data_IF_760327393122
#
_entry.id   IF_760327393122
#
_cell.length_a   1.000
_cell.length_b   1.000
_cell.length_c   1.000
_cell.angle_alpha   90.00
_cell.angle_beta   90.00
_cell.angle_gamma   90.00
#
_symmetry.space_group_name_H-M   'P 1'
#
loop_
_entity.id
_entity.type
_entity.pdbx_description
1 polymer ?
#
# COMPACT_ATOMS: atom_id res chain seq x y z
N UNK A 1 -26.63 -3.89 -6.04
CA UNK A 1 -26.06 -4.32 -6.92
C UNK A 1 -25.16 -5.36 -6.02
N UNK A 2 -24.44 -5.96 -6.48
CA UNK A 2 -23.41 -6.93 -6.11
C UNK A 2 -22.26 -6.14 -6.42
N UNK A 3 -21.13 -6.37 -4.76
CA UNK A 3 -19.97 -5.15 -5.15
C UNK A 3 -18.82 -6.36 -4.83
N UNK A 4 -17.37 -6.50 -4.85
CA UNK A 4 -16.42 -7.01 -4.58
C UNK A 4 -15.54 -5.94 -4.37
N UNK A 5 -15.50 -6.05 -2.97
CA UNK A 5 -13.89 -5.58 -1.88
C UNK A 5 -13.00 -6.08 -2.43
N UNK A 6 -11.87 -5.79 -3.33
CA UNK A 6 -10.82 -6.40 -3.92
C UNK A 6 -9.53 -6.05 -2.97
N UNK A 7 -8.89 -7.30 -2.16
CA UNK A 7 -7.66 -6.43 -1.07
C UNK A 7 -6.68 -8.01 -1.35
N UNK A 8 -5.32 -7.25 -1.05
CA UNK A 8 -4.30 -8.07 -0.91
C UNK A 8 -4.23 -8.69 0.60
N UNK A 9 -3.56 -10.28 0.52
CA UNK A 9 -3.79 -10.92 2.10
C UNK A 9 -2.20 -11.13 2.10
N UNK A 10 -1.02 -9.91 2.85
CA UNK A 10 -0.11 -10.05 2.94
C UNK A 10 0.41 -11.08 4.15
N UNK A 11 -0.17 -11.10 5.32
CA UNK A 11 0.16 -11.92 6.57
C UNK A 11 -1.29 -12.15 6.78
N UNK A 12 -1.92 -13.64 6.57
CA UNK A 12 -2.72 -14.11 7.03
C UNK A 12 -2.99 -13.56 8.74
N UNK A 13 -4.55 -13.13 9.06
CA UNK A 13 -4.99 -13.43 10.31
C UNK A 13 -3.86 -12.10 11.10
N UNK A 14 -3.55 -11.60 10.17
CA UNK A 14 -3.07 -10.09 10.76
C UNK A 14 -4.23 -9.10 10.54
N UNK A 15 -4.70 -7.95 11.47
CA UNK A 15 -5.92 -7.48 11.47
C UNK A 15 -4.93 -5.85 11.87
N UNK A 16 -4.57 -4.96 10.67
CA UNK A 16 -3.88 -3.91 10.64
C UNK A 16 -5.08 -2.58 10.34
N UNK A 17 -4.99 -1.06 10.16
CA UNK A 17 -5.48 -0.14 9.38
C UNK A 17 -6.18 -0.70 8.18
N UNK A 18 -5.49 -1.27 7.41
CA UNK A 18 -5.91 -1.56 5.81
C UNK A 18 -7.41 -2.36 5.93
N UNK A 19 -6.98 -3.53 7.10
CA UNK A 19 -8.32 -4.65 7.55
C UNK A 19 -9.39 -3.73 7.77
N UNK A 20 -9.41 -3.45 8.58
CA UNK A 20 -10.45 -2.61 9.64
C UNK A 20 -10.67 -1.89 8.52
N UNK A 21 -10.27 -0.84 7.46
CA UNK A 21 -11.31 0.08 6.74
C UNK A 21 -11.55 -1.22 5.60
N UNK A 22 -11.69 -2.17 5.18
CA UNK A 22 -11.84 -3.10 4.05
C UNK A 22 -13.72 -3.58 4.87
N UNK A 23 -13.60 -4.36 6.63
CA UNK A 23 -14.62 -4.94 6.96
C UNK A 23 -14.88 -3.74 7.49
N UNK A 24 -14.86 -2.16 7.48
CA UNK A 24 -15.91 -1.43 7.92
C UNK A 24 -16.46 -0.77 6.89
N UNK A 25 -15.93 -0.80 5.11
CA UNK A 25 -16.51 -0.88 4.12
C UNK A 25 -17.53 -1.60 4.00
N UNK A 26 -17.45 -2.93 4.02
CA UNK A 26 -18.17 -4.21 3.90
C UNK A 26 -19.56 -3.91 4.92
N UNK A 27 -18.93 -4.11 6.09
CA UNK A 27 -20.41 -3.97 6.93
C UNK A 27 -21.46 -2.67 6.48
N UNK A 28 -20.59 -1.20 6.01
CA UNK A 28 -21.49 -0.42 5.71
C UNK A 28 -21.64 -0.48 4.43
N UNK A 29 -21.61 -1.08 3.61
CA UNK A 29 -22.24 -1.30 2.67
C UNK A 29 -23.61 -2.08 2.72
N UNK A 30 -23.24 -3.73 2.99
CA UNK A 30 -24.36 -4.48 3.48
C UNK A 30 -25.29 -3.80 4.48
N UNK A 31 -25.11 -2.77 5.55
CA UNK A 31 -25.77 -2.86 6.88
C UNK A 31 -27.03 -1.41 6.25
N UNK A 32 -25.86 -0.52 5.81
CA UNK A 32 -26.68 0.85 5.41
C UNK A 32 -27.31 1.34 4.21
N UNK A 33 -27.05 0.21 3.20
CA UNK A 33 -27.96 0.24 1.76
C UNK A 33 -28.56 -0.52 1.11
N UNK A 34 -29.16 -0.89 0.21
CA UNK A 34 -29.88 -2.09 -0.49
C UNK A 34 -28.76 -2.98 -1.47
N UNK A 35 -27.16 -2.46 -1.20
CA UNK A 35 -26.23 -3.12 -1.73
C UNK A 35 -25.83 -4.36 -1.28
N UNK A 36 -25.69 -5.29 -1.75
CA UNK A 36 -24.69 -6.57 -1.17
C UNK A 36 -22.96 -6.26 -1.93
N UNK A 37 -22.06 -6.41 -0.92
CA UNK A 37 -20.58 -6.21 -0.78
C UNK A 37 -20.21 -7.89 -0.51
N UNK A 38 -19.01 -8.37 -1.13
CA UNK A 38 -18.16 -9.18 -0.69
C UNK A 38 -16.90 -8.58 -0.65
N UNK A 39 -16.35 -9.27 0.60
CA UNK A 39 -14.66 -9.05 1.02
C UNK A 39 -13.92 -10.50 -0.41
N UNK A 40 -12.95 -10.20 -1.01
CA UNK A 40 -12.14 -10.79 -1.66
C UNK A 40 -10.67 -10.95 -1.46
N UNK A 41 -10.25 -11.64 -0.65
CA UNK A 41 -8.77 -11.71 -0.36
C UNK A 41 -8.16 -12.42 -1.58
N UNK A 42 -6.98 -12.10 -1.91
CA UNK A 42 -6.11 -13.16 -2.37
C UNK A 42 -4.53 -12.92 -1.68
N UNK A 43 -4.19 -13.99 -1.05
CA UNK A 43 -2.92 -14.06 -0.57
C UNK A 43 -1.97 -13.58 -1.90
N UNK A 44 -1.24 -12.57 -1.30
CA UNK A 44 -0.13 -11.75 -1.48
C UNK A 44 1.14 -11.77 -0.81
N UNK A 45 2.07 -12.66 -1.21
CA UNK A 45 3.34 -12.81 -0.51
C UNK A 45 4.11 -11.73 -1.34
N UNK A 46 5.16 -10.53 -0.39
CA UNK A 46 5.81 -9.33 -1.41
C UNK A 46 7.04 -9.70 -0.43
N UNK A 47 8.02 -10.56 0.12
CA UNK A 47 9.20 -10.58 0.44
C UNK A 47 10.27 -10.67 -0.26
N UNK A 48 9.86 -10.89 -1.90
CA UNK A 48 10.88 -10.46 -2.95
C UNK A 48 10.42 -10.41 -3.86
N UNK A 49 11.29 -9.42 -5.44
CA UNK A 49 10.31 -9.35 -6.43
C UNK A 49 9.64 -10.19 -7.47
N UNK A 50 9.83 -11.93 -6.73
CA UNK A 50 9.10 -12.63 -7.92
C UNK A 50 7.74 -13.06 -7.00
N UNK A 51 7.47 -12.82 -5.52
CA UNK A 51 6.51 -13.58 -4.81
C UNK A 51 5.84 -12.24 -4.84
N UNK A 52 5.82 -10.92 -5.59
CA UNK A 52 5.20 -9.51 -5.75
C UNK A 52 4.73 -9.41 -7.44
N UNK A 53 5.50 -10.08 -7.65
CA UNK A 53 5.02 -10.51 -9.66
C UNK A 53 3.98 -11.29 -9.37
N UNK A 54 4.06 -12.50 -9.35
CA UNK A 54 2.99 -13.69 -8.69
C UNK A 54 1.98 -12.85 -8.38
N UNK A 55 1.87 -12.06 -7.23
CA UNK A 55 0.72 -11.29 -6.70
C UNK A 55 0.03 -10.84 -7.64
N UNK A 56 0.73 -9.37 -8.58
CA UNK A 56 0.41 -8.84 -9.37
C UNK A 56 -0.39 -9.78 -10.61
N UNK A 57 0.21 -10.63 -11.15
CA UNK A 57 -0.12 -11.58 -12.00
C UNK A 57 -1.46 -12.54 -11.79
N UNK A 58 -1.75 -12.62 -10.12
CA UNK A 58 -2.83 -13.29 -9.63
C UNK A 58 -3.52 -12.13 -10.09
N UNK A 59 -3.79 -11.19 -9.48
CA UNK A 59 -4.95 -10.43 -9.64
C UNK A 59 -5.46 -9.93 -10.99
N UNK A 60 -4.69 -9.71 -11.93
CA UNK A 60 -4.98 -9.58 -13.41
C UNK A 60 -5.69 -10.32 -14.14
N UNK A 61 -5.59 -11.69 -13.37
CA UNK A 61 -6.33 -13.56 -14.04
C UNK A 61 -7.38 -13.56 -13.27
N UNK A 62 -7.98 -12.78 -11.73
CA UNK A 62 -9.08 -12.92 -10.93
C UNK A 62 -10.53 -12.42 -11.68
N UNK A 63 -11.00 -13.64 -12.07
CA UNK A 63 -12.30 -13.21 -12.96
C UNK A 63 -13.79 -12.73 -11.98
N UNK A 64 -13.82 -11.62 -11.89
CA UNK A 64 -14.73 -11.23 -11.08
C UNK A 64 -16.41 -10.56 -11.39
N UNK A 65 -16.65 -11.40 -13.32
CA UNK A 65 -17.28 -10.69 -14.09
C UNK A 65 -19.15 -10.92 -13.34
N UNK A 66 -19.40 -11.87 -12.22
CA UNK A 66 -20.57 -11.89 -11.69
C UNK A 66 -20.88 -10.77 -10.91
N UNK A 67 -19.85 -9.85 -10.31
CA UNK A 67 -20.46 -8.58 -9.72
C UNK A 67 -20.35 -7.43 -10.45
N UNK A 68 -21.52 -6.55 -9.92
CA UNK A 68 -22.05 -5.24 -10.71
C UNK A 68 -21.00 -4.11 -10.59
N UNK A 69 -19.83 -4.57 -9.88
CA UNK A 69 -19.25 -3.44 -9.09
C UNK A 69 -17.95 -3.53 -8.65
N UNK A 70 -16.48 -3.42 -8.89
CA UNK A 70 -15.51 -3.81 -7.93
C UNK A 70 -14.98 -2.65 -7.22
N UNK A 71 -14.45 -2.49 -6.07
CA UNK A 71 -13.59 -1.88 -5.64
C UNK A 71 -12.58 -2.21 -5.12
N UNK A 72 -11.35 -1.77 -5.75
CA UNK A 72 -9.89 -2.23 -5.39
C UNK A 72 -9.15 -1.26 -4.03
N UNK A 73 -8.72 -1.59 -3.11
CA UNK A 73 -8.22 -0.92 -2.06
C UNK A 73 -6.65 -0.63 -2.21
N UNK A 74 -5.75 -1.52 -2.21
CA UNK A 74 -4.37 -1.25 -1.98
C UNK A 74 -3.73 -1.97 -3.53
N UNK A 75 -2.43 -2.01 -3.81
CA UNK A 75 -1.58 -2.81 -4.44
C UNK A 75 -2.18 -4.54 -4.13
N UNK A 76 -1.90 -5.36 -5.25
CA UNK A 76 -2.02 -4.94 -7.00
C UNK A 76 -3.75 -4.90 -7.27
N UNK A 77 -4.27 -4.89 -5.94
CA UNK A 77 -5.83 -5.22 -6.57
C UNK A 77 -5.91 -4.55 -7.62
N UNK A 78 -5.57 -3.64 -8.16
CA UNK A 78 -6.30 -2.70 -9.12
C UNK A 78 -5.93 -3.36 -10.19
N UNK A 79 -4.98 -4.49 -10.37
CA UNK A 79 -4.63 -5.23 -11.32
C UNK A 79 -6.19 -6.06 -11.88
N UNK A 80 -7.58 -6.50 -11.26
CA UNK A 80 -8.68 -7.30 -11.42
C UNK A 80 -8.97 -6.25 -12.92
N UNK A 81 -9.91 -7.03 -13.71
CA UNK A 81 -10.05 -6.32 -14.89
C UNK A 81 -11.61 -6.21 -14.81
N UNK A 82 -12.36 -5.10 -14.97
CA UNK A 82 -14.04 -4.97 -14.71
C UNK A 82 -14.56 -3.50 -15.17
N UNK A 83 -15.36 -4.12 -16.09
CA UNK A 83 -16.35 -2.28 -16.60
C UNK A 83 -16.46 -1.27 -15.56
N UNK A 84 -17.08 -1.62 -14.36
CA UNK A 84 -17.36 -1.08 -13.20
C UNK A 84 -16.35 -1.11 -12.33
N UNK A 85 -14.83 -0.62 -12.21
CA UNK A 85 -14.11 -0.48 -11.21
C UNK A 85 -13.79 0.67 -10.67
N UNK A 86 -14.01 0.62 -9.60
CA UNK A 86 -13.59 1.84 -8.63
C UNK A 86 -12.09 1.82 -8.01
N UNK A 87 -10.85 2.90 -8.29
CA UNK A 87 -10.18 2.73 -6.83
C UNK A 87 -10.11 3.24 -5.65
N UNK A 88 -10.44 2.56 -4.46
CA UNK A 88 -10.87 3.29 -3.58
C UNK A 88 -9.38 3.17 -2.65
N UNK A 89 -8.17 3.79 -3.40
CA UNK A 89 -6.69 4.05 -2.52
C UNK A 89 -6.15 4.19 -1.50
N UNK A 90 -5.41 3.21 -1.02
CA UNK A 90 -5.04 3.71 0.68
C UNK A 90 -3.53 3.96 0.34
N UNK A 91 -2.52 3.11 -0.30
CA UNK A 91 -1.31 3.28 -1.22
C UNK A 91 -0.78 2.29 -1.92
N UNK A 92 -0.06 2.88 -2.67
CA UNK A 92 0.89 2.18 -3.38
C UNK A 92 2.32 1.47 -2.62
N UNK A 93 2.65 0.01 -2.88
CA UNK A 93 4.04 0.33 -2.55
C UNK A 93 5.08 0.88 -2.06
N UNK A 94 4.59 0.97 -1.05
CA UNK A 94 5.51 2.69 -0.22
C UNK A 94 7.17 2.70 -0.78
N UNK A 95 7.89 1.62 -0.31
CA UNK A 95 9.39 1.02 -0.81
C UNK A 95 9.52 1.34 -2.36
N UNK A 96 8.54 1.61 -3.27
CA UNK A 96 8.91 1.53 -4.24
C UNK A 96 8.35 3.13 -4.74
N UNK A 97 7.70 3.99 -3.79
CA UNK A 97 6.91 4.97 -4.18
C UNK A 97 7.67 6.49 -3.30
N UNK A 98 6.95 6.44 -2.25
CA UNK A 98 6.75 8.15 -1.56
C UNK A 98 7.68 7.51 -0.66
N UNK A 99 8.21 6.08 -0.33
CA UNK A 99 9.83 5.57 0.63
C UNK A 99 10.94 5.45 -0.06
N UNK A 100 10.89 5.31 -1.20
CA UNK A 100 11.77 4.83 -2.21
C UNK A 100 13.80 5.69 -1.98
N UNK A 101 13.46 6.50 -1.52
CA UNK A 101 14.38 7.72 -0.86
C UNK A 101 15.26 7.09 0.07
N UNK A 102 14.24 6.35 1.13
CA UNK A 102 14.91 5.78 2.03
C UNK A 102 16.11 4.84 1.65
N UNK A 103 15.75 4.08 0.56
CA UNK A 103 16.68 2.93 0.27
C UNK A 103 18.30 3.84 -0.39
N UNK A 104 18.62 4.98 -1.11
CA UNK A 104 19.60 5.67 -1.17
C UNK A 104 19.68 5.03 -2.37
N UNK A 105 18.84 4.48 -3.53
CA UNK A 105 19.12 4.21 -4.80
C UNK A 105 18.44 5.42 -5.90
N UNK A 106 19.59 5.13 -7.26
CA UNK A 106 18.97 5.89 -8.18
C UNK A 106 17.73 5.70 -8.37
N UNK A 107 17.13 6.82 -8.61
CA UNK A 107 15.27 6.85 -9.29
C UNK A 107 15.63 6.30 -10.61
N UNK A 108 16.85 7.12 -11.36
CA UNK A 108 16.52 6.81 -12.78
C UNK A 108 16.97 5.28 -13.22
N UNK A 109 16.94 4.58 -13.98
CA UNK A 109 17.14 3.19 -14.33
C UNK A 109 18.90 3.43 -15.28
N UNK A 110 19.48 2.19 -14.67
CA UNK A 110 20.79 2.86 -15.52
C UNK A 110 20.95 1.79 -16.36
N UNK A 111 22.11 1.68 -17.44
CA UNK A 111 22.11 1.01 -18.64
C UNK A 111 21.99 -0.15 -18.91
N UNK A 112 21.21 -1.28 -19.00
CA UNK A 112 20.99 -2.41 -18.85
C UNK A 112 21.53 -3.18 -19.71
N UNK A 113 22.02 -4.30 -19.20
CA UNK A 113 22.77 -5.48 -19.55
C UNK A 113 21.95 -6.13 -20.78
N UNK A 114 22.72 -6.62 -21.37
CA UNK A 114 21.81 -7.20 -23.01
C UNK A 114 20.74 -8.15 -22.04
N UNK A 115 21.07 -9.15 -21.32
CA UNK A 115 19.94 -10.20 -21.10
C UNK A 115 18.48 -9.49 -20.25
N UNK A 116 18.73 -8.30 -20.04
CA UNK A 116 17.62 -6.79 -20.10
C UNK A 116 17.30 -6.32 -21.56
N UNK A 117 17.91 -5.82 -22.20
CA UNK A 117 17.11 -4.98 -22.76
C UNK A 117 15.72 -5.46 -23.57
N UNK A 118 15.60 -6.58 -23.66
CA UNK A 118 13.80 -6.84 -24.25
C UNK A 118 13.27 -6.43 -23.17
N UNK A 119 13.14 -6.50 -21.99
CA UNK A 119 12.92 -5.86 -20.79
C UNK A 119 12.35 -4.56 -20.78
N UNK A 120 13.77 -3.70 -20.98
CA UNK A 120 13.93 -2.28 -20.95
C UNK A 120 13.60 -2.05 -22.15
N UNK A 121 13.06 -2.62 -23.22
CA UNK A 121 12.33 -2.10 -24.24
C UNK A 121 10.66 -2.24 -24.38
N UNK A 122 10.39 -3.28 -23.62
CA UNK A 122 9.25 -3.34 -23.04
C UNK A 122 8.48 -2.16 -22.19
N UNK A 123 9.42 -2.29 -21.38
CA UNK A 123 8.87 -0.34 -19.81
C UNK A 123 8.97 0.45 -21.10
N UNK A 124 9.82 0.63 -21.97
CA UNK A 124 10.02 2.29 -22.13
C UNK A 124 8.84 2.73 -23.30
N UNK A 125 8.41 1.72 -23.68
CA UNK A 125 7.31 1.58 -24.89
C UNK A 125 5.93 1.31 -24.80
N UNK A 126 5.70 1.18 -23.20
CA UNK A 126 4.50 0.73 -22.54
C UNK A 126 4.05 2.00 -22.42
N UNK A 127 2.76 2.37 -22.99
CA UNK A 127 0.75 2.85 -22.64
C UNK A 127 0.47 3.32 -22.05
N UNK A 128 0.67 1.69 -21.03
CA UNK A 128 0.09 1.92 -19.68
C UNK A 128 -1.71 0.95 -19.91
N UNK A 129 -1.48 0.14 -21.65
CA UNK A 129 -2.85 -0.82 -21.79
C UNK A 129 -2.45 -1.99 -21.28
N UNK A 130 -3.79 -2.88 -21.17
CA UNK A 130 -3.95 -4.01 -20.39
C UNK A 130 -3.05 -4.97 -21.64
N UNK A 131 -3.32 -4.97 -22.94
CA UNK A 131 -2.95 -5.64 -23.66
C UNK A 131 -1.25 -5.97 -23.76
N UNK A 132 -0.73 -5.30 -23.19
CA UNK A 132 0.58 -5.51 -22.89
C UNK A 132 1.44 -6.02 -21.91
N UNK A 133 0.01 -6.43 -20.69
CA UNK A 133 0.05 -7.39 -19.42
C UNK A 133 0.87 -8.72 -20.07
N UNK A 134 0.45 -9.81 -20.83
CA UNK A 134 0.97 -10.96 -21.65
C UNK A 134 2.15 -10.83 -21.90
N UNK A 135 2.87 -9.73 -22.69
CA UNK A 135 4.43 -9.71 -23.03
C UNK A 135 5.11 -9.38 -22.10
N UNK A 136 4.70 -8.38 -21.07
CA UNK A 136 5.51 -7.96 -19.69
C UNK A 136 5.21 -9.38 -18.65
N UNK A 137 4.64 -10.11 -18.37
CA UNK A 137 4.71 -11.07 -17.61
C UNK A 137 5.21 -12.26 -18.54
N UNK A 138 5.35 -12.57 -19.62
CA UNK A 138 5.86 -13.73 -20.33
C UNK A 138 7.64 -13.45 -20.54
N UNK A 139 7.95 -12.24 -20.38
CA UNK A 139 9.48 -11.70 -20.65
C UNK A 139 9.80 -11.64 -19.20
N UNK A 140 9.38 -10.99 -17.95
CA UNK A 140 9.55 -11.41 -16.79
C UNK A 140 10.07 -12.99 -16.04
N UNK A 141 8.70 -13.57 -16.68
CA UNK A 141 8.70 -15.30 -16.33
C UNK A 141 10.39 -15.83 -17.50
N UNK A 142 10.54 -15.38 -18.51
CA UNK A 142 12.23 -16.16 -19.33
C UNK A 142 13.26 -15.23 -18.29
N UNK A 143 13.33 -13.71 -17.41
CA UNK A 143 14.11 -13.90 -16.17
C UNK A 143 14.43 -14.75 -15.41
N UNK A 144 12.92 -15.14 -14.91
CA UNK A 144 13.05 -16.13 -13.51
C UNK A 144 14.02 -17.02 -13.19
N UNK A 145 14.93 -17.53 -12.48
CA UNK A 145 15.98 -18.42 -12.47
C UNK A 145 17.31 -18.17 -12.40
N UNK A 146 17.19 -16.54 -13.45
CA UNK A 146 18.45 -16.28 -13.76
C UNK A 146 19.53 -15.46 -12.47
N UNK A 147 19.90 -16.02 -12.15
CA UNK A 147 20.56 -16.35 -11.00
C UNK A 147 21.77 -14.91 -11.07
N UNK A 148 22.52 -14.78 -12.22
CA UNK A 148 23.41 -13.24 -13.03
C UNK A 148 22.62 -12.21 -11.94
N UNK A 149 21.23 -12.23 -12.48
CA UNK A 149 20.37 -11.11 -12.68
C UNK A 149 19.82 -10.62 -10.94
N UNK A 150 20.14 -11.14 -9.78
CA UNK A 150 20.07 -10.82 -8.70
C UNK A 150 19.65 -9.74 -8.34
N UNK A 151 21.06 -8.74 -7.92
CA UNK A 151 21.19 -7.35 -7.90
C UNK A 151 19.84 -6.53 -8.75
N UNK A 152 19.84 -6.69 -10.08
CA UNK A 152 18.76 -6.30 -10.90
C UNK A 152 17.16 -6.34 -10.07
N UNK A 153 17.05 -7.21 -9.45
CA UNK A 153 15.67 -8.15 -9.65
C UNK A 153 15.58 -8.10 -8.48
N UNK A 154 16.54 -7.31 -7.10
CA UNK A 154 16.63 -7.57 -5.69
C UNK A 154 15.28 -5.89 -5.05
N UNK A 155 14.33 -6.64 -4.40
CA UNK A 155 13.46 -5.35 -3.51
C UNK A 155 14.26 -4.77 -2.41
N UNK A 156 14.34 -3.67 -2.42
CA UNK A 156 13.98 -2.60 -3.43
C UNK A 156 15.27 -2.70 -5.34
N UNK A 157 15.13 -2.70 -5.88
CA UNK A 157 16.04 -1.69 -7.11
C UNK A 157 15.44 -0.69 -8.04
N UNK A 158 16.19 -0.07 -8.81
CA UNK A 158 15.64 0.87 -9.82
C UNK A 158 15.08 0.33 -10.72
N UNK A 159 15.41 -0.97 -11.51
CA UNK A 159 14.52 -1.85 -12.32
C UNK A 159 13.57 -2.23 -11.77
N UNK A 160 13.17 -2.66 -10.41
CA UNK A 160 11.66 -3.86 -10.18
C UNK A 160 10.63 -2.45 -9.75
N UNK A 161 11.41 -1.12 -9.09
CA UNK A 161 10.94 -0.18 -9.24
C UNK A 161 9.99 0.75 -10.74
N UNK A 162 10.97 0.17 -11.87
CA UNK A 162 10.33 0.93 -12.99
C UNK A 162 9.60 -0.28 -13.51
N UNK A 163 9.83 -1.68 -13.38
CA UNK A 163 8.63 -2.40 -13.62
C UNK A 163 7.54 -2.43 -12.68
N UNK A 164 7.23 -2.11 -11.67
CA UNK A 164 5.98 -1.73 -10.74
C UNK A 164 5.21 -0.73 -11.10
N UNK A 165 5.94 0.10 -11.39
CA UNK A 165 5.22 1.68 -12.06
C UNK A 165 4.96 1.60 -13.22
N UNK A 166 5.44 0.25 -13.96
CA UNK A 166 4.38 0.34 -15.76
C UNK A 166 3.04 -0.83 -14.79
N UNK A 167 3.25 -2.01 -14.24
CA UNK A 167 2.34 -2.66 -14.22
C UNK A 167 1.17 -1.69 -13.20
N UNK A 168 1.59 -0.84 -12.07
CA UNK A 168 0.66 0.01 -11.52
C UNK A 168 -0.13 0.87 -12.93
N UNK A 169 0.87 1.28 -13.53
CA UNK A 169 0.18 2.21 -14.72
C UNK A 169 -0.97 2.00 -15.65
N UNK A 170 -0.59 0.15 -16.02
CA UNK A 170 -1.89 -0.11 -16.71
C UNK A 170 -3.12 -0.36 -15.93
N UNK A 171 -2.64 -1.15 -14.23
CA UNK A 171 -3.97 -1.51 -13.85
C UNK A 171 -4.69 -0.26 -13.23
N UNK A 172 -3.69 1.07 -13.38
CA UNK A 172 -4.63 2.36 -13.17
C UNK A 172 -4.78 3.19 -14.25
N UNK A 173 -4.68 2.57 -15.40
CA UNK A 173 -4.89 3.49 -16.23
C UNK A 173 -6.88 4.04 -16.42
N UNK A 174 -6.85 4.95 -16.71
CA UNK A 174 -8.09 6.08 -17.09
C UNK A 174 -9.12 5.24 -17.74
N UNK A 175 -8.58 4.24 -18.62
CA UNK A 175 -9.13 3.12 -19.70
C UNK A 175 -9.77 1.54 -18.86
N UNK A 176 -9.10 1.46 -17.45
CA UNK A 176 -9.56 0.09 -16.68
C UNK A 176 -10.23 0.94 -15.34
N UNK A 177 -10.07 2.03 -15.31
CA UNK A 177 -10.72 2.87 -13.91
C UNK A 177 -11.86 4.01 -13.74
N UNK A 178 -12.89 3.54 -13.35
CA UNK A 178 -14.09 4.51 -13.73
C UNK A 178 -13.56 5.53 -12.94
N UNK A 179 -13.76 5.69 -12.21
CA UNK A 179 -13.48 6.58 -10.49
C UNK A 179 -12.34 6.11 -9.40
N UNK A 180 -11.64 7.44 -9.47
CA UNK A 180 -10.49 7.08 -7.80
C UNK A 180 -10.83 8.12 -6.96
N UNK A 181 -10.52 7.24 -5.69
CA UNK A 181 -11.23 7.53 -4.27
C UNK A 181 -10.18 7.56 -3.78
N UNK A 182 -9.24 8.31 -2.28
CA UNK A 182 -8.30 8.42 -1.98
C UNK A 182 -8.74 8.67 -0.40
N UNK A 183 -7.85 7.32 0.27
CA UNK A 183 -8.64 7.73 1.82
C UNK A 183 -8.20 8.85 2.82
N UNK A 184 -7.52 10.02 1.99
CA UNK A 184 -7.05 11.56 2.40
C UNK A 184 -6.41 12.05 1.82
N UNK A 185 -6.69 13.35 2.11
CA UNK A 185 -5.67 14.64 1.35
C UNK A 185 -4.69 13.83 1.05
N UNK A 186 -3.54 13.92 1.86
CA UNK A 186 -2.37 13.49 1.79
C UNK A 186 -1.95 12.26 0.83
N UNK A 187 -3.03 11.05 0.87
CA UNK A 187 -3.17 10.24 -0.41
C UNK A 187 -3.34 11.06 -1.64
N UNK A 188 -3.99 11.57 -1.70
CA UNK A 188 -4.70 12.25 -3.39
C UNK A 188 -3.90 13.40 -3.70
N UNK A 189 -2.74 13.42 -3.06
CA UNK A 189 -1.23 14.60 -3.74
C UNK A 189 0.16 13.63 -3.03
N UNK A 190 0.23 12.46 -3.16
CA UNK A 190 0.98 11.87 -3.18
C UNK A 190 1.10 11.57 -4.67
N UNK A 191 2.96 12.12 -5.18
CA UNK A 191 3.34 12.37 -6.66
C UNK A 191 3.42 10.58 -7.10
N UNK A 192 2.61 10.41 -8.17
CA UNK A 192 3.06 8.78 -8.96
C UNK A 192 1.84 8.16 -8.26
N UNK A 193 1.13 8.41 -7.30
CA UNK A 193 -0.10 7.57 -6.75
C UNK A 193 -1.40 7.29 -8.08
N UNK A 194 -2.00 8.28 -8.94
CA UNK A 194 -2.84 8.58 -9.68
C UNK A 194 -2.33 8.46 -10.95
N UNK A 195 -2.97 8.40 -12.19
CA UNK A 195 -2.65 8.98 -13.67
C UNK A 195 -2.76 10.61 -13.61
N UNK A 196 -2.04 10.86 -14.51
CA UNK A 196 -1.71 12.36 -14.58
C UNK A 196 -3.54 12.85 -15.22
N UNK A 197 -3.79 14.04 -14.85
CA UNK A 197 -5.52 14.44 -15.31
C UNK A 197 -6.53 13.80 -14.71
N UNK A 198 -6.67 12.78 -13.64
CA UNK A 198 -7.46 12.02 -13.72
C UNK A 198 -8.46 12.93 -12.06
N UNK A 199 -9.80 13.24 -11.95
CA UNK A 199 -10.16 13.74 -10.41
C UNK A 199 -9.95 12.47 -9.35
N UNK A 200 -10.02 12.98 -8.18
CA UNK A 200 -9.55 12.04 -7.40
C UNK A 200 -10.09 12.60 -6.22
N UNK A 201 -11.47 12.31 -5.61
CA UNK A 201 -12.53 12.33 -4.47
C UNK A 201 -11.53 11.54 -3.63
N UNK A 202 -11.72 12.94 -2.13
CA UNK A 202 -11.46 12.02 -0.92
C UNK A 202 -12.24 11.30 -0.17
N UNK A 203 -12.46 10.49 0.04
CA UNK A 203 -13.27 9.74 0.88
C UNK A 203 -12.33 9.29 2.52
N UNK A 204 -12.77 9.65 3.24
CA UNK A 204 -12.34 9.40 4.52
C UNK A 204 -12.38 7.83 5.27
N UNK A 205 -12.10 7.33 5.34
CA UNK A 205 -12.36 5.55 5.86
C UNK A 205 -12.82 6.00 7.21
N UNK A 206 -14.06 4.95 7.52
CA UNK A 206 -14.70 5.06 8.63
C UNK A 206 -14.02 4.51 9.99
N UNK A 207 -14.34 5.19 10.69
CA UNK A 207 -13.68 4.28 12.27
C UNK A 207 -14.52 3.44 12.59
N UNK A 208 -14.11 2.10 13.23
CA UNK A 208 -14.87 1.22 14.27
C UNK A 208 -14.83 1.82 15.89
N UNK A 209 -14.41 2.56 15.73
CA UNK A 209 -13.93 2.90 16.72
C UNK A 209 -15.66 3.59 17.45
N UNK A 210 -15.66 3.28 19.00
CA UNK A 210 -17.52 4.14 19.69
C UNK A 210 -17.01 5.16 19.89
N UNK A 211 -18.00 5.98 19.73
CA UNK A 211 -18.27 7.15 20.23
C UNK A 211 -17.42 7.58 21.53
N UNK A 212 -16.39 8.36 21.76
CA UNK A 212 -16.46 8.14 23.44
C UNK A 212 -16.11 9.97 23.62
N UNK A 213 -16.68 9.76 24.66
CA UNK A 213 -16.85 11.12 25.78
C UNK A 213 -15.38 11.52 26.05
N UNK A 214 -15.00 12.61 25.00
CA UNK A 214 -13.74 12.80 25.67
C UNK A 214 -14.01 13.50 27.61
N UNK A 215 -13.26 12.84 27.96
CA UNK A 215 -12.86 12.65 30.09
C UNK A 215 -11.49 13.82 30.02
N UNK A 216 -11.49 14.67 30.62
CA UNK A 216 -9.97 15.28 30.78
C UNK A 216 -8.84 14.48 31.53
N UNK A 217 -8.11 14.01 30.87
CA UNK A 217 -7.20 12.93 31.36
C UNK A 217 -5.88 13.22 31.92
N UNK A 218 -5.19 12.71 33.27
CA UNK A 218 -4.15 13.49 33.11
C UNK A 218 -2.92 12.87 32.17
N UNK A 219 -3.29 12.15 31.12
CA UNK A 219 -2.33 11.33 30.52
C UNK A 219 -2.23 11.69 28.82
N UNK A 220 -1.24 11.97 28.33
CA UNK A 220 -1.18 12.25 26.98
C UNK A 220 -0.77 10.45 26.22
N UNK A 221 -1.43 10.18 25.41
CA UNK A 221 -1.79 8.49 25.01
C UNK A 221 -1.44 8.63 23.55
N UNK A 222 -1.11 7.48 23.12
CA UNK A 222 -0.21 7.47 21.91
C UNK A 222 -0.13 5.55 22.06
N UNK A 223 -0.92 5.15 20.26
CA UNK A 223 -0.96 3.61 20.25
C UNK A 223 -0.34 3.40 19.02
N UNK A 224 0.67 3.23 18.78
CA UNK A 224 1.01 2.23 17.29
C UNK A 224 2.10 1.19 17.41
N UNK A 225 2.52 0.53 16.23
CA UNK A 225 3.29 0.01 16.30
C UNK A 225 4.55 0.71 16.18
N UNK A 226 5.39 0.42 17.17
CA UNK A 226 6.74 0.78 17.60
C UNK A 226 8.12 0.78 16.29
N UNK A 227 8.15 0.82 15.17
CA UNK A 227 8.54 0.80 14.23
C UNK A 227 9.17 2.20 14.21
N UNK A 228 10.60 2.63 12.73
CA UNK A 228 10.56 3.92 12.80
C UNK A 228 10.10 4.87 11.83
N UNK A 229 9.22 4.72 10.64
CA UNK A 229 7.78 5.56 9.99
C UNK A 229 6.67 6.07 11.21
N UNK A 230 6.88 5.86 12.40
CA UNK A 230 5.84 6.06 13.26
C UNK A 230 6.46 7.16 14.29
N UNK A 231 7.68 7.37 13.68
CA UNK A 231 8.42 8.56 14.40
C UNK A 231 8.10 8.85 16.20
N UNK A 232 7.89 7.65 16.70
CA UNK A 232 8.10 7.77 18.61
C UNK A 232 9.28 8.25 19.05
N UNK A 233 10.26 8.20 18.32
CA UNK A 233 11.65 8.79 18.56
C UNK A 233 11.54 10.63 18.85
N UNK A 234 10.79 11.16 17.97
CA UNK A 234 10.56 12.63 17.99
C UNK A 234 9.40 12.83 18.90
N UNK A 235 8.87 12.33 19.10
CA UNK A 235 7.47 12.19 20.34
C UNK A 235 8.19 12.26 21.68
N UNK A 236 8.79 11.24 21.46
CA UNK A 236 9.86 11.23 23.16
C UNK A 236 10.43 13.05 23.21
N UNK A 237 11.29 12.88 22.07
CA UNK A 237 12.46 14.06 22.46
C UNK A 237 11.52 15.11 22.56
N UNK A 238 10.47 15.58 21.91
CA UNK A 238 9.82 16.56 22.43
C UNK A 238 8.73 16.99 23.20
N UNK A 239 8.33 15.58 23.90
CA UNK A 239 7.80 15.73 25.55
C UNK A 239 8.87 15.93 26.07
N UNK A 240 9.95 15.48 26.33
CA UNK A 240 11.07 15.72 27.17
C UNK A 240 11.56 17.33 27.36
N UNK A 241 10.89 17.96 26.06
CA UNK A 241 10.96 19.63 26.41
C UNK A 241 9.84 20.33 26.93
N UNK A 242 8.70 19.75 26.86
CA UNK A 242 7.24 20.34 27.69
C UNK A 242 7.21 20.22 29.04
N UNK A 243 7.35 21.23 29.75
CA UNK A 243 7.24 21.40 31.36
C UNK A 243 5.70 21.15 31.59
N UNK A 244 5.90 19.86 32.21
CA UNK A 244 4.26 19.31 32.62
C UNK A 244 4.70 18.13 33.83
N UNK A 245 3.54 18.21 34.43
CA UNK A 245 2.78 16.87 35.30
C UNK A 245 2.93 15.85 34.66
N UNK A 246 2.83 15.80 33.19
CA UNK A 246 1.14 14.68 32.49
C UNK A 246 2.49 13.52 32.32
N UNK A 247 1.74 12.60 32.21
CA UNK A 247 2.18 11.45 31.36
C UNK A 247 2.52 11.31 30.10
N UNK A 248 3.70 10.80 29.46
CA UNK A 248 3.16 10.33 28.25
C UNK A 248 2.87 8.92 28.24
N UNK A 249 2.18 8.20 27.78
CA UNK A 249 2.15 6.77 27.90
C UNK A 249 1.51 5.88 26.40
N UNK A 250 2.82 4.99 25.59
CA UNK A 250 3.13 4.89 24.66
C UNK A 250 3.08 3.47 24.37
N UNK A 251 1.62 3.17 24.06
CA UNK A 251 1.03 1.50 23.91
C UNK A 251 1.73 0.83 22.22
N UNK A 252 2.22 -0.44 22.19
CA UNK A 252 2.86 -0.73 20.87
C UNK A 252 3.70 -1.79 21.32
N UNK A 253 4.00 -2.62 20.10
CA UNK A 253 5.10 -3.45 20.50
C UNK A 253 5.99 -3.08 18.94
N UNK A 254 6.92 -3.62 18.89
CA UNK A 254 8.35 -2.96 17.33
C UNK A 254 9.26 -3.61 17.31
N UNK A 255 9.92 -3.23 16.55
CA UNK A 255 11.10 -3.72 16.23
C UNK A 255 12.30 -2.24 16.93
N UNK A 256 11.77 -1.12 17.11
CA UNK A 256 12.14 -0.18 17.68
C UNK A 256 11.75 0.01 18.80
N UNK A 257 11.26 -1.12 19.78
CA UNK A 257 11.03 -0.53 20.96
C UNK A 257 12.18 -1.02 21.89
N UNK A 258 13.26 -1.59 21.50
CA UNK A 258 14.77 -1.25 22.78
C UNK A 258 15.36 0.13 22.34
N UNK A 259 15.61 0.98 21.14
CA UNK A 259 15.86 1.79 21.19
C UNK A 259 15.10 3.13 21.78
N UNK A 260 13.77 3.03 21.52
CA UNK A 260 12.32 3.69 22.25
C UNK A 260 13.02 4.02 23.52
N UNK A 261 12.84 2.99 24.17
CA UNK A 261 13.18 2.66 25.46
C UNK A 261 14.27 3.28 26.91
N UNK A 262 15.46 2.78 25.65
CA UNK A 262 16.36 3.71 26.13
C UNK A 262 16.69 5.21 25.80
N UNK A 263 16.13 6.05 24.81
CA UNK A 263 16.08 7.14 24.30
C UNK A 263 14.95 8.06 25.83
N UNK A 264 13.80 6.91 26.28
CA UNK A 264 13.32 7.73 27.27
C UNK A 264 13.47 7.45 28.60
N UNK A 265 14.77 6.77 28.52
CA UNK A 265 15.58 6.41 29.64
C UNK A 265 16.08 8.03 30.37
N UNK A 266 15.48 7.93 32.04
CA UNK A 266 15.82 9.54 32.71
C UNK A 266 14.94 9.98 32.74
N UNK A 267 13.71 10.20 31.84
CA UNK A 267 12.49 10.88 32.03
C UNK A 267 10.93 9.79 32.56
N UNK A 268 10.60 9.74 33.99
CA UNK A 268 10.20 9.42 34.79
C UNK A 268 8.33 9.69 34.24
N UNK A 269 8.30 10.69 33.03
CA UNK A 269 6.95 10.27 32.85
C UNK A 269 6.43 9.50 31.55
N UNK A 270 7.80 8.92 30.97
CA UNK A 270 7.40 8.05 30.11
C UNK A 270 7.18 6.67 30.37
N UNK A 271 5.71 6.80 29.74
CA UNK A 271 5.82 5.39 30.15
C UNK A 271 5.34 4.16 28.81
N UNK A 272 5.76 3.01 28.66
CA UNK A 272 5.43 1.85 27.88
C UNK A 272 4.24 0.86 28.48
#
# INVERSE_FOLDING_TARGET
MKIAIVAPSCVPFWVGGAEKLWWGLLAAINQHTEHHAELIKLPSREQDFWELLDSYRAFSKLDLSHFDLIISTKYPAWMVAHPNHVCYLQHKLRGLYDTYHFSGLPTALPPLPASLQPLGSLLQKSRGERSELDALFTELERLRGDTSLAEWLQLPSPLVRRVVHCLDSIGMAPSAIRRYLAISSTVAKRADYFPPGVDVEVVHHPSDLPRAECTRDAHIFTASRLAPPKRLDLLIDAFGQVETERQLRIAGTGPAAGALHARAEGDPRIQF
#
